data_IF_942718312291
#
_entry.id   IF_942718312291
#
_cell.length_a   1.000
_cell.length_b   1.000
_cell.length_c   1.000
_cell.angle_alpha   90.00
_cell.angle_beta   90.00
_cell.angle_gamma   90.00
#
_symmetry.space_group_name_H-M   'P 1'
#
loop_
_entity.id
_entity.type
_entity.pdbx_description
1 polymer ?
#
# COMPACT_ATOMS: atom_id res chain seq x y z
N UNK A 1 22.85 -32.15 -16.75
CA UNK A 1 22.34 -30.73 -17.30
C UNK A 1 22.00 -29.55 -16.66
N UNK A 2 23.31 -28.99 -16.71
CA UNK A 2 23.23 -27.68 -15.75
C UNK A 2 22.29 -26.57 -15.93
N UNK A 3 20.68 -26.54 -15.77
CA UNK A 3 20.14 -25.62 -15.87
C UNK A 3 20.01 -24.50 -15.72
N UNK A 4 20.10 -23.03 -16.76
CA UNK A 4 20.33 -22.02 -16.74
C UNK A 4 19.14 -21.44 -15.84
N UNK A 5 20.17 -20.30 -14.77
CA UNK A 5 19.50 -19.63 -13.68
C UNK A 5 18.15 -18.96 -14.47
N UNK A 6 17.21 -19.21 -13.85
CA UNK A 6 15.80 -18.56 -14.32
C UNK A 6 16.57 -16.65 -14.47
N UNK A 7 15.88 -16.26 -15.51
CA UNK A 7 16.31 -14.50 -15.61
C UNK A 7 14.67 -13.91 -15.28
N UNK A 8 14.54 -13.68 -13.88
CA UNK A 8 13.48 -12.84 -13.06
C UNK A 8 13.68 -11.35 -13.70
N UNK A 9 12.97 -10.75 -14.02
CA UNK A 9 12.60 -9.13 -13.84
C UNK A 9 11.67 -8.62 -13.02
N UNK A 10 11.99 -7.52 -12.65
CA UNK A 10 11.17 -6.70 -12.27
C UNK A 10 11.20 -5.12 -12.71
N UNK A 11 9.86 -4.82 -13.41
CA UNK A 11 10.03 -3.25 -13.79
C UNK A 11 9.33 -2.40 -12.67
N UNK A 12 9.68 -1.07 -12.46
CA UNK A 12 9.42 -0.59 -11.42
C UNK A 12 10.22 0.63 -10.59
N UNK A 13 9.77 1.53 -9.72
CA UNK A 13 10.34 2.49 -9.53
C UNK A 13 10.52 2.12 -7.99
N UNK A 14 12.18 2.36 -8.08
CA UNK A 14 12.86 2.68 -6.57
C UNK A 14 12.61 4.34 -5.80
N UNK A 15 12.72 3.68 -4.46
CA UNK A 15 12.95 5.65 -4.08
C UNK A 15 13.71 6.19 -4.35
N UNK A 16 14.03 7.17 -4.53
CA UNK A 16 12.86 8.33 -4.13
C UNK A 16 11.79 8.66 -5.55
N UNK A 17 10.40 8.67 -5.31
CA UNK A 17 9.93 9.31 -3.89
C UNK A 17 9.44 7.85 -2.99
N UNK A 18 9.27 8.49 -1.80
CA UNK A 18 8.95 7.36 -0.65
C UNK A 18 7.79 7.11 -0.88
N UNK A 19 7.03 6.08 -1.41
CA UNK A 19 5.47 5.42 -1.34
C UNK A 19 5.70 3.78 -0.89
N UNK A 20 4.36 3.89 -0.22
CA UNK A 20 4.37 2.10 -0.10
C UNK A 20 4.61 1.02 -1.45
N UNK A 21 4.52 1.44 -2.60
CA UNK A 21 4.92 1.07 -3.71
C UNK A 21 6.07 0.83 -4.01
N UNK A 22 6.68 1.80 -4.43
CA UNK A 22 8.26 1.91 -4.12
C UNK A 22 9.18 1.44 -3.23
N UNK A 23 8.76 1.41 -1.95
CA UNK A 23 9.41 0.74 -0.74
C UNK A 23 9.25 -0.62 -0.87
N UNK A 24 7.65 -1.61 -1.29
CA UNK A 24 7.99 -2.82 -2.15
C UNK A 24 8.32 -3.44 -2.70
N UNK A 25 8.56 -2.64 -3.63
CA UNK A 25 9.31 -2.59 -5.43
C UNK A 25 10.88 -2.87 -4.80
N UNK A 26 11.33 -2.09 -3.69
CA UNK A 26 12.65 -1.66 -3.70
C UNK A 26 13.10 -3.59 -2.43
N UNK A 27 12.38 -3.76 -1.49
CA UNK A 27 12.57 -4.79 -0.73
C UNK A 27 12.34 -6.09 -1.68
N UNK A 28 11.31 -6.19 -2.34
CA UNK A 28 11.44 -7.25 -3.55
C UNK A 28 12.41 -7.27 -4.63
N UNK A 29 13.16 -6.11 -4.55
CA UNK A 29 14.43 -6.17 -5.58
C UNK A 29 15.47 -6.92 -4.87
N UNK A 30 15.61 -6.06 -3.79
CA UNK A 30 16.78 -6.79 -2.89
C UNK A 30 16.49 -8.08 -2.57
N UNK A 31 15.29 -8.43 -2.25
CA UNK A 31 15.51 -10.03 -2.30
C UNK A 31 15.63 -10.71 -3.34
N UNK A 32 15.19 -10.39 -4.36
CA UNK A 32 15.64 -11.02 -5.43
C UNK A 32 17.26 -10.89 -6.26
N UNK A 33 18.00 -9.61 -5.73
CA UNK A 33 19.47 -9.82 -5.75
C UNK A 33 20.26 -10.74 -4.83
N UNK A 34 19.50 -11.07 -3.70
CA UNK A 34 20.17 -11.38 -2.75
C UNK A 34 20.24 -13.57 -3.05
N UNK A 35 19.72 -13.75 -4.35
CA UNK A 35 19.40 -15.20 -4.65
C UNK A 35 20.12 -15.32 -5.45
N UNK A 36 21.26 -16.46 -4.74
CA UNK A 36 22.63 -17.01 -6.33
C UNK A 36 21.92 -17.80 -7.21
N UNK A 37 20.05 -18.80 -7.39
CA UNK A 37 20.48 -19.61 -8.25
C UNK A 37 19.26 -18.79 -9.15
N UNK A 38 19.31 -17.77 -9.29
CA UNK A 38 18.69 -16.81 -10.43
C UNK A 38 19.37 -15.82 -11.03
N UNK A 39 19.24 -15.30 -12.11
CA UNK A 39 19.37 -14.19 -12.70
C UNK A 39 18.19 -13.15 -12.43
N UNK A 40 18.78 -11.83 -11.40
CA UNK A 40 17.96 -10.96 -11.72
C UNK A 40 18.23 -9.49 -12.54
N UNK A 41 16.64 -9.26 -12.83
CA UNK A 41 16.91 -7.80 -14.32
C UNK A 41 16.25 -7.15 -13.57
N UNK A 42 16.98 -5.44 -13.65
CA UNK A 42 15.85 -4.35 -13.36
C UNK A 42 15.35 -3.10 -14.80
N UNK A 43 14.40 -2.92 -14.17
CA UNK A 43 13.75 -2.33 -15.75
C UNK A 43 12.73 -1.41 -14.98
N UNK A 44 13.98 -0.37 -14.53
CA UNK A 44 13.71 0.98 -13.64
C UNK A 44 12.65 1.67 -14.81
N UNK A 45 11.63 2.34 -13.77
CA UNK A 45 10.60 3.86 -14.15
C UNK A 45 10.72 4.17 -12.90
N UNK A 46 11.18 5.75 -14.04
CA UNK A 46 11.69 7.05 -13.29
C UNK A 46 10.70 8.49 -13.47
N UNK A 47 9.08 7.77 -13.54
CA UNK A 47 8.21 9.12 -14.14
C UNK A 47 7.96 10.22 -13.03
N UNK A 48 8.38 10.14 -11.67
CA UNK A 48 8.17 11.16 -10.88
C UNK A 48 9.43 11.02 -9.56
N UNK A 49 10.15 12.06 -9.80
CA UNK A 49 11.32 12.42 -8.89
C UNK A 49 10.46 12.82 -7.53
N UNK A 50 9.43 13.87 -7.52
CA UNK A 50 8.32 13.89 -5.84
C UNK A 50 7.14 13.71 -6.18
N UNK A 51 6.80 13.39 -4.75
CA UNK A 51 5.57 13.32 -4.53
C UNK A 51 4.24 14.09 -5.11
N UNK A 52 4.56 15.41 -5.03
CA UNK A 52 3.85 16.39 -5.39
C UNK A 52 3.10 16.20 -7.34
N UNK A 53 4.17 15.67 -8.21
CA UNK A 53 4.32 15.54 -9.75
C UNK A 53 3.63 14.48 -10.15
N UNK A 54 2.82 13.16 -9.42
CA UNK A 54 2.56 11.95 -9.43
C UNK A 54 1.30 12.42 -10.53
N UNK A 55 0.32 13.32 -10.65
CA UNK A 55 -0.66 13.69 -11.37
C UNK A 55 -0.58 14.94 -12.72
N UNK A 56 0.69 15.06 -12.70
CA UNK A 56 1.12 16.03 -13.77
C UNK A 56 1.38 15.41 -15.00
N UNK A 57 1.14 15.31 -15.77
CA UNK A 57 2.06 15.62 -17.44
C UNK A 57 2.87 16.41 -18.22
N UNK A 58 3.85 15.60 -18.03
CA UNK A 58 5.10 16.42 -18.39
C UNK A 58 6.15 16.24 -19.34
N UNK A 59 6.46 16.30 -20.37
CA UNK A 59 7.91 16.30 -21.08
C UNK A 59 8.51 14.99 -20.86
N UNK A 60 9.09 15.32 -19.45
CA UNK A 60 10.25 14.28 -18.81
C UNK A 60 9.65 12.50 -18.62
N UNK A 61 8.28 12.76 -18.92
CA UNK A 61 7.09 11.62 -18.15
C UNK A 61 7.47 10.71 -19.88
N UNK A 62 7.36 11.47 -20.63
CA UNK A 62 6.63 11.02 -22.08
C UNK A 62 8.47 10.56 -22.57
N UNK A 63 9.45 11.03 -22.21
CA UNK A 63 10.98 10.68 -22.51
C UNK A 63 11.34 9.38 -21.49
N UNK A 64 10.31 9.31 -20.31
CA UNK A 64 10.73 8.09 -19.58
C UNK A 64 10.31 6.92 -20.03
N UNK A 65 9.04 6.67 -20.51
CA UNK A 65 8.37 5.83 -21.31
C UNK A 65 8.98 5.39 -22.46
N UNK A 66 9.61 6.17 -23.34
CA UNK A 66 10.81 6.00 -24.63
C UNK A 66 12.23 5.27 -23.90
N UNK A 67 12.82 5.84 -22.48
CA UNK A 67 13.50 4.72 -22.17
C UNK A 67 13.22 3.58 -21.58
N UNK A 68 12.08 3.12 -20.86
CA UNK A 68 11.66 1.86 -20.14
C UNK A 68 11.32 1.29 -21.24
N UNK A 69 10.37 1.88 -22.45
CA UNK A 69 10.18 0.65 -23.83
C UNK A 69 11.24 0.50 -24.46
N UNK A 70 12.71 0.76 -24.72
CA UNK A 70 14.03 0.63 -24.88
C UNK A 70 14.81 0.01 -24.35
N UNK A 71 14.51 -0.51 -22.88
CA UNK A 71 14.92 -0.93 -22.38
C UNK A 71 14.68 -2.62 -22.13
N UNK A 72 12.99 -2.13 -22.36
CA UNK A 72 12.26 -3.75 -22.91
C UNK A 72 12.97 -4.06 -24.01
N UNK A 73 12.79 -3.25 -24.81
CA UNK A 73 13.30 -3.89 -26.13
C UNK A 73 14.84 -4.77 -26.42
N UNK A 74 15.37 -4.37 -25.52
CA UNK A 74 17.26 -4.79 -25.50
C UNK A 74 16.82 -5.80 -24.46
N UNK A 75 15.94 -5.63 -23.35
CA UNK A 75 15.81 -7.25 -22.47
C UNK A 75 15.47 -8.18 -23.61
N UNK A 76 14.69 -7.78 -24.25
CA UNK A 76 14.03 -9.23 -25.63
C UNK A 76 15.00 -9.44 -26.23
N UNK A 77 16.04 -8.76 -27.34
CA UNK A 77 16.96 -8.87 -27.65
C UNK A 77 18.13 -9.47 -27.06
N UNK A 78 18.58 -9.59 -25.86
CA UNK A 78 19.28 -10.27 -24.97
C UNK A 78 19.22 -11.54 -24.74
N UNK A 79 17.56 -12.37 -25.48
CA UNK A 79 17.26 -13.41 -25.20
C UNK A 79 15.77 -13.75 -23.72
N UNK A 80 15.47 -12.06 -23.86
CA UNK A 80 14.04 -12.14 -22.98
C UNK A 80 14.21 -12.55 -21.43
N UNK A 81 13.06 -13.01 -20.76
CA UNK A 81 13.36 -13.34 -19.20
C UNK A 81 12.01 -14.61 -19.59
N UNK A 82 12.08 -14.98 -18.27
CA UNK A 82 11.60 -16.19 -18.02
C UNK A 82 10.01 -15.86 -17.60
N UNK A 83 10.08 -14.73 -16.48
CA UNK A 83 8.96 -14.18 -15.94
C UNK A 83 9.50 -12.37 -15.99
N UNK A 84 8.85 -11.46 -16.26
CA UNK A 84 9.10 -10.12 -15.96
C UNK A 84 7.43 -9.74 -15.09
N UNK A 85 7.58 -9.36 -13.71
CA UNK A 85 6.57 -8.82 -12.38
C UNK A 85 6.96 -7.07 -13.19
N UNK A 86 5.05 -6.85 -13.76
CA UNK A 86 4.81 -5.34 -13.96
C UNK A 86 3.99 -5.09 -12.90
N UNK A 87 4.38 -3.91 -12.27
CA UNK A 87 3.39 -3.37 -11.70
C UNK A 87 2.69 -2.51 -12.19
N UNK A 88 1.48 -2.56 -12.07
CA UNK A 88 0.15 -1.80 -12.34
C UNK A 88 -0.02 -0.45 -11.24
N UNK A 89 0.00 0.66 -12.58
CA UNK A 89 -0.12 2.44 -11.72
C UNK A 89 -1.43 2.47 -11.06
N UNK A 90 -2.67 2.11 -10.87
CA UNK A 90 -3.25 1.84 -10.35
C UNK A 90 -4.68 3.32 -11.45
N UNK A 91 -5.35 3.04 -11.16
CA UNK A 91 -6.67 3.05 -11.74
C UNK A 91 -6.85 4.80 -12.45
N UNK A 92 -6.24 5.73 -11.97
CA UNK A 92 -5.80 7.20 -12.50
C UNK A 92 -5.95 7.12 -13.75
N UNK A 93 -6.03 8.37 -14.68
CA UNK A 93 -5.67 8.68 -15.97
C UNK A 93 -4.45 8.55 -16.60
N UNK A 94 -3.04 9.09 -15.87
CA UNK A 94 -2.05 9.26 -16.08
C UNK A 94 -1.41 7.79 -15.57
N UNK A 95 -1.09 7.24 -14.70
CA UNK A 95 -0.63 5.57 -14.43
C UNK A 95 -1.09 4.77 -15.69
N UNK A 96 -2.44 4.94 -16.00
CA UNK A 96 -3.11 3.62 -17.07
C UNK A 96 -2.86 4.16 -18.72
N UNK A 97 -2.75 5.42 -18.57
CA UNK A 97 -1.69 5.47 -20.01
C UNK A 97 -0.27 5.16 -20.34
N UNK A 98 0.42 5.51 -19.16
CA UNK A 98 1.77 4.44 -19.08
C UNK A 98 1.29 2.54 -19.14
N UNK A 99 0.45 2.09 -18.70
CA UNK A 99 0.82 0.69 -18.47
C UNK A 99 0.08 0.23 -19.67
N UNK A 100 -0.79 1.04 -20.50
CA UNK A 100 -1.28 0.82 -21.97
C UNK A 100 -0.26 0.63 -22.96
N UNK A 101 0.36 2.03 -22.77
CA UNK A 101 1.72 1.88 -23.46
C UNK A 101 2.71 0.86 -23.24
N UNK A 102 2.90 0.53 -21.69
CA UNK A 102 4.44 -0.39 -21.51
C UNK A 102 3.67 -1.54 -21.52
N UNK A 103 2.91 -2.43 -21.31
CA UNK A 103 2.36 -3.64 -21.26
C UNK A 103 2.73 -4.22 -22.37
N UNK A 104 2.20 -4.06 -23.45
CA UNK A 104 2.55 -4.64 -24.54
C UNK A 104 3.97 -4.87 -25.16
N UNK A 105 4.87 -4.10 -24.60
CA UNK A 105 6.18 -4.07 -24.49
C UNK A 105 6.78 -5.08 -23.58
N UNK A 106 6.52 -5.21 -22.29
CA UNK A 106 6.75 -6.25 -20.97
C UNK A 106 6.28 -7.48 -21.80
N UNK A 107 5.04 -7.57 -21.96
CA UNK A 107 4.68 -8.59 -22.37
C UNK A 107 5.52 -9.41 -23.74
N UNK A 108 6.20 -8.63 -24.59
CA UNK A 108 6.89 -9.46 -25.56
C UNK A 108 8.62 -9.62 -25.13
N UNK A 109 8.43 -9.04 -23.78
CA UNK A 109 10.20 -8.99 -23.29
C UNK A 109 10.07 -10.28 -22.38
N UNK A 110 8.95 -10.98 -22.13
CA UNK A 110 9.54 -13.07 -21.50
C UNK A 110 8.42 -13.55 -21.63
N UNK A 111 8.80 -14.72 -21.13
CA UNK A 111 7.80 -15.94 -21.54
C UNK A 111 6.75 -15.93 -20.72
N UNK A 112 6.72 -15.78 -19.16
CA UNK A 112 5.75 -15.08 -18.48
C UNK A 112 5.35 -14.14 -18.05
N UNK A 113 4.19 -12.96 -18.31
CA UNK A 113 4.18 -12.14 -18.25
C UNK A 113 2.97 -11.50 -16.67
N UNK A 114 3.39 -11.57 -15.37
CA UNK A 114 3.30 -10.97 -14.18
C UNK A 114 2.98 -9.54 -13.87
N UNK A 115 2.00 -9.50 -13.27
CA UNK A 115 0.87 -8.24 -13.08
C UNK A 115 1.00 -8.02 -11.68
N UNK A 116 1.25 -6.65 -11.22
CA UNK A 116 1.16 -6.54 -9.86
C UNK A 116 0.24 -5.37 -9.49
N UNK A 117 -0.75 -5.44 -8.65
CA UNK A 117 -1.66 -4.44 -8.33
C UNK A 117 -1.39 -4.19 -6.73
N UNK A 118 -0.74 -2.64 -7.02
CA UNK A 118 -0.80 -1.90 -5.73
C UNK A 118 -2.13 -1.19 -5.20
N UNK A 119 -2.48 -0.72 -6.27
CA UNK A 119 -3.60 0.15 -6.63
C UNK A 119 -4.86 -0.44 -6.53
N UNK A 120 -6.01 -0.29 -5.62
CA UNK A 120 -7.58 -0.99 -5.80
C UNK A 120 -8.03 0.00 -6.68
N UNK A 121 -9.44 -0.25 -7.15
CA UNK A 121 -10.18 0.24 -7.72
C UNK A 121 -10.35 0.49 -9.13
N UNK A 122 -9.49 -0.35 -10.10
CA UNK A 122 -9.43 -0.34 -11.53
C UNK A 122 -10.79 -1.05 -11.94
N UNK A 123 -11.69 -1.94 -11.15
CA UNK A 123 -13.34 -2.66 -11.76
C UNK A 123 -13.87 -1.52 -11.77
N UNK A 124 -14.24 -0.56 -10.65
CA UNK A 124 -15.05 0.41 -10.40
C UNK A 124 -14.65 1.85 -11.43
N UNK A 125 -13.34 2.02 -11.68
CA UNK A 125 -12.52 3.08 -12.38
C UNK A 125 -13.10 2.30 -13.88
N UNK A 126 -12.89 1.58 -14.71
CA UNK A 126 -13.50 0.89 -15.68
C UNK A 126 -15.04 1.11 -16.10
N UNK A 127 -15.68 1.03 -14.91
CA UNK A 127 -17.39 1.34 -15.23
C UNK A 127 -17.68 2.72 -15.96
N UNK A 128 -16.22 4.01 -14.99
CA UNK A 128 -17.09 5.22 -15.53
C UNK A 128 -16.14 5.59 -17.03
N UNK A 129 -15.47 4.83 -17.41
CA UNK A 129 -14.92 5.43 -18.65
C UNK A 129 -15.45 5.08 -20.40
N UNK A 130 -15.40 5.60 -21.03
CA UNK A 130 -15.82 5.11 -22.53
C UNK A 130 -15.42 3.91 -22.23
N UNK A 131 -16.02 2.86 -22.83
CA UNK A 131 -16.40 1.52 -23.10
C UNK A 131 -15.30 0.83 -23.94
N UNK A 132 -14.94 1.40 -25.08
CA UNK A 132 -13.87 1.48 -25.78
C UNK A 132 -12.46 1.36 -25.21
N UNK A 133 -12.12 2.57 -24.31
CA UNK A 133 -10.82 2.40 -23.44
C UNK A 133 -11.06 1.28 -22.58
N UNK A 134 -12.18 1.33 -21.66
CA UNK A 134 -12.32 -0.19 -20.98
C UNK A 134 -11.59 -1.50 -21.26
N UNK A 135 -12.20 -1.96 -22.84
CA UNK A 135 -12.22 -3.21 -23.14
C UNK A 135 -10.50 -3.05 -23.73
N UNK A 136 -10.05 -1.90 -23.85
CA UNK A 136 -8.72 -1.85 -24.35
C UNK A 136 -7.63 -2.10 -23.18
N UNK A 137 -7.94 -1.23 -22.45
CA UNK A 137 -7.50 -1.65 -20.72
C UNK A 137 -7.24 -3.42 -20.51
N UNK A 138 -8.64 -3.77 -20.52
CA UNK A 138 -8.63 -5.27 -19.82
C UNK A 138 -7.90 -6.16 -21.30
N UNK A 139 -8.02 -5.81 -22.44
CA UNK A 139 -7.30 -6.73 -23.81
C UNK A 139 -5.94 -6.58 -23.29
N UNK A 140 -5.27 -5.62 -22.93
CA UNK A 140 -4.01 -5.46 -23.04
C UNK A 140 -3.23 -6.33 -21.53
N UNK A 141 -4.08 -5.55 -19.90
CA UNK A 141 -3.25 -6.29 -18.67
C UNK A 141 -3.98 -7.52 -18.69
N UNK A 142 -5.63 -8.27 -19.80
CA UNK A 142 -5.31 -9.43 -19.80
C UNK A 142 -4.25 -10.52 -20.47
N UNK A 143 -3.76 -9.97 -21.23
CA UNK A 143 -2.67 -10.41 -21.42
C UNK A 143 -1.12 -10.72 -20.41
N UNK A 144 -1.72 -10.72 -19.36
CA UNK A 144 -0.14 -11.48 -18.30
C UNK A 144 -1.42 -12.78 -17.62
N UNK A 145 -0.19 -13.63 -17.48
CA UNK A 145 -0.05 -14.87 -17.50
C UNK A 145 -0.79 -15.35 -15.50
N UNK A 146 -0.56 -14.01 -14.88
CA UNK A 146 -0.54 -13.77 -13.37
C UNK A 146 -1.00 -12.57 -12.92
N UNK A 147 -1.86 -12.62 -12.20
CA UNK A 147 -2.20 -11.33 -11.35
C UNK A 147 -1.55 -11.43 -9.71
N UNK A 148 -0.92 -10.77 -9.37
CA UNK A 148 -0.69 -10.61 -7.64
C UNK A 148 -1.78 -9.31 -7.31
N UNK A 149 -2.47 -9.44 -6.33
CA UNK A 149 -3.24 -8.36 -5.44
C UNK A 149 -2.63 -8.75 -3.56
N UNK A 150 -2.87 -7.63 -3.11
CA UNK A 150 -2.80 -7.51 -1.95
C UNK A 150 -3.31 -8.05 -0.74
N UNK A 151 -4.83 -8.63 -1.66
CA UNK A 151 -6.15 -8.85 -0.32
C UNK A 151 -7.22 -9.46 -1.44
N UNK A 152 -7.88 -10.25 -0.86
CA UNK A 152 -8.63 -10.92 -1.51
C UNK A 152 -10.23 -9.95 -2.22
N UNK A 153 -10.06 -8.85 -1.26
CA UNK A 153 -10.84 -7.79 -1.59
C UNK A 153 -10.83 -7.13 -2.84
N UNK A 154 -9.57 -7.17 -3.49
CA UNK A 154 -8.92 -6.54 -4.68
C UNK A 154 -9.42 -7.22 -5.76
N UNK A 155 -10.29 -8.83 -5.73
CA UNK A 155 -10.09 -9.89 -7.13
C UNK A 155 -10.52 -9.05 -8.50
N UNK A 156 -11.78 -8.00 -7.78
CA UNK A 156 -12.19 -7.71 -9.18
C UNK A 156 -11.38 -6.68 -10.01
N UNK A 157 -10.33 -6.03 -9.84
CA UNK A 157 -9.00 -5.75 -10.81
C UNK A 157 -8.98 -6.27 -11.66
N UNK A 158 -8.40 -7.42 -11.37
CA UNK A 158 -7.81 -8.67 -12.43
C UNK A 158 -8.48 -9.21 -13.07
N UNK A 159 -9.72 -9.23 -12.07
CA UNK A 159 -11.06 -10.24 -12.98
C UNK A 159 -11.82 -9.15 -14.47
N UNK A 160 -11.36 -8.05 -13.78
CA UNK A 160 -12.29 -7.02 -14.80
C UNK A 160 -11.10 -7.04 -16.33
N UNK A 161 -9.82 -7.35 -16.66
CA UNK A 161 -8.64 -7.89 -17.40
C UNK A 161 -9.55 -9.25 -18.03
N UNK A 162 -10.08 -9.89 -17.05
CA UNK A 162 -9.98 -11.60 -17.88
C UNK A 162 -8.95 -12.62 -17.62
N UNK A 163 -8.31 -12.15 -16.54
CA UNK A 163 -6.91 -12.80 -15.87
C UNK A 163 -7.63 -13.69 -15.00
N UNK A 164 -7.65 -15.02 -15.30
CA UNK A 164 -7.88 -16.44 -14.40
C UNK A 164 -6.64 -16.95 -13.15
N UNK A 165 -5.24 -16.37 -13.35
CA UNK A 165 -4.94 -16.91 -12.34
C UNK A 165 -4.34 -16.03 -11.23
N UNK A 166 -5.00 -15.77 -10.49
CA UNK A 166 -5.09 -14.83 -9.20
C UNK A 166 -4.74 -15.00 -8.14
N UNK A 167 -3.24 -14.91 -7.58
CA UNK A 167 -3.05 -14.74 -6.19
C UNK A 167 -2.82 -13.74 -5.04
N UNK A 168 -3.10 -14.14 -4.22
CA UNK A 168 -3.23 -13.04 -2.90
C UNK A 168 -2.28 -13.42 -2.70
N UNK A 169 -0.80 -12.15 -2.38
CA UNK A 169 0.19 -12.10 -1.50
C UNK A 169 0.52 -10.79 -1.09
N UNK A 170 0.03 -10.75 0.16
CA UNK A 170 -0.01 -9.50 1.20
C UNK A 170 1.20 -9.08 1.10
N UNK A 171 1.62 -7.59 1.54
CA UNK A 171 2.69 -7.45 1.97
C UNK A 171 3.46 -7.80 2.86
N UNK A 172 4.67 -8.11 3.12
CA UNK A 172 5.03 -8.45 4.10
C UNK A 172 6.29 -7.61 4.39
N UNK A 173 6.12 -7.10 5.60
CA UNK A 173 7.26 -6.18 6.32
C UNK A 173 8.36 -6.55 7.17
N UNK A 174 9.33 -5.79 7.44
CA UNK A 174 10.19 -6.85 8.22
C UNK A 174 10.09 -6.42 9.59
N UNK A 175 10.18 -7.11 10.58
CA UNK A 175 9.70 -6.83 11.73
C UNK A 175 10.57 -5.75 12.48
N UNK A 176 9.98 -4.82 12.78
CA UNK A 176 10.65 -3.64 13.35
C UNK A 176 11.31 -3.47 14.72
N UNK A 177 10.39 -4.27 15.80
CA UNK A 177 10.23 -4.21 17.10
C UNK A 177 11.30 -4.69 17.91
N UNK A 178 11.72 -3.49 18.84
CA UNK A 178 12.47 -3.75 19.92
C UNK A 178 11.74 -3.91 21.07
N UNK A 179 12.03 -5.58 21.85
CA UNK A 179 11.40 -5.18 23.52
C UNK A 179 12.17 -4.53 24.02
N UNK A 180 12.92 -3.87 23.88
CA UNK A 180 13.78 -2.52 25.00
C UNK A 180 13.33 -1.24 24.12
N UNK A 181 12.52 -1.11 23.26
CA UNK A 181 12.25 -0.12 22.59
C UNK A 181 10.39 0.29 22.65
N UNK A 182 10.05 -0.93 23.46
CA UNK A 182 8.48 -0.75 23.75
C UNK A 182 8.27 -0.01 25.09
N UNK A 183 7.55 1.36 24.69
CA UNK A 183 6.93 2.30 25.58
C UNK A 183 6.37 1.72 27.03
N UNK A 184 6.76 1.91 28.37
CA UNK A 184 5.99 1.41 29.22
C UNK A 184 4.75 1.99 29.90
N UNK A 185 4.86 3.52 28.88
CA UNK A 185 3.24 4.11 29.04
C UNK A 185 3.00 4.57 28.04
N UNK A 186 2.74 3.99 27.14
CA UNK A 186 1.78 4.07 25.99
C UNK A 186 0.60 5.21 26.45
N UNK A 187 0.58 6.02 25.02
CA UNK A 187 -0.92 6.92 25.60
C UNK A 187 -0.91 7.30 24.28
N UNK A 188 -2.55 7.27 24.20
CA UNK A 188 -3.20 8.14 22.94
C UNK A 188 -3.29 7.31 21.78
N UNK A 189 -3.92 8.09 20.95
CA UNK A 189 -4.65 7.90 19.63
C UNK A 189 -3.41 7.83 18.73
N UNK A 190 -2.98 7.06 17.47
CA UNK A 190 -2.19 7.02 16.33
C UNK A 190 -2.48 6.96 15.05
N UNK A 191 -2.55 8.12 14.17
CA UNK A 191 -2.69 8.00 12.51
C UNK A 191 -1.13 7.75 11.77
N UNK A 192 -1.20 7.46 11.29
CA UNK A 192 0.08 7.08 10.47
C UNK A 192 -0.40 7.35 8.81
N UNK A 193 0.46 8.41 7.85
CA UNK A 193 -0.16 7.94 6.43
C UNK A 193 -0.43 9.91 5.83
N UNK A 194 -0.69 9.68 4.68
CA UNK A 194 -0.61 11.00 3.83
C UNK A 194 -2.17 11.62 4.94
N UNK A 195 -1.96 13.11 4.91
CA UNK A 195 -2.94 13.82 5.86
C UNK A 195 -3.89 14.62 4.72
N UNK A 196 -5.21 14.03 4.46
CA UNK A 196 -6.05 14.82 3.78
C UNK A 196 -7.79 13.83 3.28
N UNK A 197 -8.86 14.24 2.96
CA UNK A 197 -9.96 13.54 2.90
C UNK A 197 -10.21 12.33 2.59
N UNK A 198 -9.53 12.06 1.28
CA UNK A 198 -9.49 10.74 1.08
C UNK A 198 -8.71 9.73 2.45
N UNK A 199 -7.84 10.28 3.21
CA UNK A 199 -7.41 9.61 4.10
C UNK A 199 -8.39 9.86 5.83
N UNK A 200 -9.69 10.26 5.68
CA UNK A 200 -10.04 11.06 6.92
C UNK A 200 -9.65 11.37 7.65
N UNK A 201 -8.47 11.99 7.73
CA UNK A 201 -8.01 12.58 8.59
C UNK A 201 -8.79 14.33 8.62
N UNK A 202 -9.06 14.95 8.31
CA UNK A 202 -10.19 16.22 8.50
C UNK A 202 -11.38 15.56 9.47
N UNK A 203 -12.13 14.43 9.27
CA UNK A 203 -12.91 13.69 10.16
C UNK A 203 -12.49 13.07 11.57
N UNK A 204 -11.59 12.36 11.51
CA UNK A 204 -10.70 12.44 12.75
C UNK A 204 -10.09 13.76 13.74
N UNK A 205 -9.97 14.71 13.11
CA UNK A 205 -9.89 15.52 13.65
C UNK A 205 -11.50 15.88 14.41
N UNK A 206 -12.01 16.49 13.74
CA UNK A 206 -13.41 16.76 14.00
C UNK A 206 -14.22 15.84 14.99
N UNK A 207 -13.85 14.38 14.77
CA UNK A 207 -14.26 13.34 15.97
C UNK A 207 -13.64 13.41 17.43
N UNK A 208 -12.88 14.07 17.35
CA UNK A 208 -11.93 14.81 18.80
C UNK A 208 -12.97 15.09 20.00
N UNK A 209 -13.78 16.13 18.93
CA UNK A 209 -14.95 16.90 20.08
C UNK A 209 -15.39 16.06 20.84
N UNK A 210 -15.94 14.77 20.48
CA UNK A 210 -16.95 13.98 20.87
C UNK A 210 -16.30 12.71 21.62
N UNK A 211 -14.86 12.66 22.05
CA UNK A 211 -14.16 11.21 21.88
C UNK A 211 -13.70 12.09 23.05
N UNK A 212 -13.63 10.94 24.46
CA UNK A 212 -13.16 11.26 25.65
C UNK A 212 -11.62 12.12 25.84
N UNK A 213 -11.82 12.68 26.67
CA UNK A 213 -11.10 14.06 27.43
C UNK A 213 -9.38 13.84 27.21
N UNK A 214 -9.40 12.78 27.85
CA UNK A 214 -8.22 11.54 28.37
C UNK A 214 -7.26 10.85 27.42
N UNK A 215 -8.08 10.54 25.55
CA UNK A 215 -7.66 10.27 24.18
C UNK A 215 -7.02 11.72 23.71
N UNK A 216 -5.41 11.31 23.29
CA UNK A 216 -4.93 12.16 22.58
C UNK A 216 -4.90 11.99 21.35
N UNK A 217 -4.56 12.55 20.37
CA UNK A 217 -4.24 12.19 19.15
C UNK A 217 -2.71 12.85 18.41
N UNK A 218 -2.27 11.84 17.73
CA UNK A 218 -0.93 12.38 16.78
C UNK A 218 -1.17 11.72 15.27
N UNK A 219 -1.19 12.49 14.60
CA UNK A 219 -0.94 12.82 13.07
C UNK A 219 0.36 12.84 12.85
N UNK A 220 0.70 11.53 11.86
CA UNK A 220 1.95 11.34 11.55
C UNK A 220 2.29 11.25 10.19
N UNK A 221 2.51 11.98 9.23
CA UNK A 221 2.58 12.56 7.93
C UNK A 221 2.35 13.71 7.04
N UNK A 222 2.99 13.89 5.51
CA UNK A 222 2.44 15.03 4.89
C UNK A 222 1.27 15.25 4.36
N UNK A 223 0.73 16.22 4.48
CA UNK A 223 -0.62 17.15 3.68
C UNK A 223 -0.75 16.87 2.29
N UNK A 224 -2.06 16.36 1.61
CA UNK A 224 -2.23 16.18 0.77
C UNK A 224 -3.13 17.63 0.65
N UNK A 225 -2.90 18.48 -1.11
CA UNK A 225 -3.34 19.11 -1.52
C UNK A 225 -4.94 18.93 -1.45
N UNK A 226 -5.61 19.79 -1.50
CA UNK A 226 -5.22 21.60 -0.48
C UNK A 226 -4.98 21.61 0.62
N UNK A 227 -5.04 20.90 1.27
CA UNK A 227 -4.62 20.50 2.45
C UNK A 227 -3.06 21.28 3.11
N UNK A 228 -2.56 21.67 4.32
CA UNK A 228 -1.47 21.59 4.54
C UNK A 228 -1.24 21.34 6.43
N UNK A 229 -0.12 21.60 7.09
CA UNK A 229 0.12 21.46 8.38
C UNK A 229 -0.87 22.69 9.05
N UNK A 230 -0.84 24.02 8.57
CA UNK A 230 -1.50 25.14 9.18
C UNK A 230 -3.06 24.78 9.09
N UNK A 231 -3.33 24.64 8.14
CA UNK A 231 -5.26 23.96 7.64
C UNK A 231 -5.79 22.95 8.84
N UNK A 232 -4.71 22.17 9.08
CA UNK A 232 -4.95 21.19 10.16
C UNK A 232 -5.08 21.71 11.26
N UNK A 233 -4.23 22.69 11.86
CA UNK A 233 -3.68 23.13 13.21
C UNK A 233 -5.34 23.92 13.16
N UNK A 234 -5.17 24.87 11.96
CA UNK A 234 -6.53 26.09 12.46
C UNK A 234 -8.00 24.59 12.44
N UNK A 235 -8.39 23.82 12.28
CA UNK A 235 -9.45 22.58 11.75
C UNK A 235 -9.13 22.54 13.52
N UNK A 236 -7.97 21.83 14.30
CA UNK A 236 -8.18 21.47 15.51
C UNK A 236 -8.78 22.42 16.30
N UNK A 237 -8.60 23.98 16.07
CA UNK A 237 -8.88 24.87 16.86
C UNK A 237 -10.24 25.61 16.50
N UNK A 238 -10.90 25.55 15.34
CA UNK A 238 -12.22 24.92 15.03
C UNK A 238 -13.00 24.79 16.12
N UNK A 239 -12.33 22.75 15.99
CA UNK A 239 -13.27 21.93 16.55
C UNK A 239 -13.02 22.07 18.99
N UNK A 240 -12.17 23.06 18.99
CA UNK A 240 -11.59 23.00 20.26
C UNK A 240 -10.68 22.47 21.00
N UNK A 241 -9.89 21.41 19.86
CA UNK A 241 -9.31 19.98 19.93
C UNK A 241 -7.55 19.93 20.43
N UNK A 242 -7.26 21.47 20.24
CA UNK A 242 -6.15 21.64 19.64
C UNK A 242 -4.96 21.33 20.92
N UNK A 243 -5.51 21.34 22.17
CA UNK A 243 -4.17 20.72 23.08
C UNK A 243 -4.35 18.79 23.18
N UNK A 244 -5.43 18.41 22.64
CA UNK A 244 -5.39 16.71 22.49
C UNK A 244 -4.93 16.07 20.98
N UNK A 245 -4.74 17.61 20.19
CA UNK A 245 -4.01 16.71 18.88
C UNK A 245 -2.73 17.76 18.18
N UNK A 246 -2.11 16.85 17.97
CA UNK A 246 -0.62 16.40 17.71
C UNK A 246 -0.47 16.73 16.35
N UNK A 247 -0.08 17.34 15.53
CA UNK A 247 0.61 17.59 14.36
C UNK A 247 1.93 17.49 14.04
N UNK A 248 2.64 16.29 13.22
CA UNK A 248 3.83 16.05 13.35
C UNK A 248 4.58 16.45 12.11
N UNK A 249 3.69 16.05 10.98
CA UNK A 249 4.16 16.03 9.34
C UNK A 249 5.07 15.08 8.90
N UNK A 250 5.60 14.95 8.01
CA UNK A 250 6.34 13.83 7.81
C UNK A 250 7.67 13.57 8.71
N UNK A 251 7.76 12.01 8.31
CA UNK A 251 8.88 11.71 9.29
C UNK A 251 9.75 10.23 8.61
N UNK A 252 11.42 10.52 8.63
CA UNK A 252 11.97 9.39 7.92
C UNK A 252 11.19 7.83 8.59
N UNK A 253 11.20 6.98 7.67
CA UNK A 253 10.64 5.39 8.23
C UNK A 253 11.18 4.87 9.70
N UNK A 254 12.50 5.37 9.62
CA UNK A 254 13.04 5.03 10.95
C UNK A 254 12.84 5.52 12.22
N UNK A 255 12.33 7.06 12.21
CA UNK A 255 11.45 7.39 13.33
C UNK A 255 9.73 6.97 13.62
N UNK A 256 8.70 6.70 12.30
CA UNK A 256 7.75 6.31 12.74
C UNK A 256 7.59 5.37 13.71
N UNK A 257 8.42 4.27 13.90
CA UNK A 257 8.42 3.32 14.96
C UNK A 257 8.02 3.48 16.60
N UNK A 258 9.04 4.91 16.86
CA UNK A 258 9.17 5.35 17.86
C UNK A 258 7.60 5.54 18.25
N UNK A 259 6.75 6.33 16.92
CA UNK A 259 5.47 6.72 16.96
C UNK A 259 4.13 5.67 18.12
N UNK A 260 4.60 4.53 16.74
CA UNK A 260 3.88 3.29 17.34
C UNK A 260 4.04 3.03 18.59
N UNK A 261 5.34 2.67 19.31
CA UNK A 261 5.77 2.27 20.15
C UNK A 261 5.19 2.72 21.69
N UNK A 262 4.85 4.45 21.41
CA UNK A 262 4.27 5.21 22.46
C UNK A 262 2.81 5.16 22.14
N UNK A 263 1.98 4.72 20.85
CA UNK A 263 0.65 4.61 21.14
C UNK A 263 0.22 3.92 21.61
N UNK A 264 -1.82 3.66 22.25
CA UNK A 264 -1.95 2.65 22.95
C UNK A 264 -3.31 2.50 21.71
N UNK A 265 -3.74 3.27 20.93
CA UNK A 265 -4.42 2.56 19.88
C UNK A 265 -4.01 3.45 18.12
N UNK A 266 -4.42 2.32 17.31
CA UNK A 266 -4.33 2.94 16.19
C UNK A 266 -5.68 3.24 15.43
N UNK A 267 -5.85 4.34 14.73
CA UNK A 267 -7.18 4.69 13.79
C UNK A 267 -6.71 4.84 11.99
N UNK A 268 -7.49 4.23 11.60
CA UNK A 268 -7.60 4.63 9.88
C UNK A 268 -8.54 4.56 9.42
N UNK A 269 -8.93 5.92 9.08
CA UNK A 269 -10.36 6.63 8.63
C UNK A 269 -9.99 6.40 7.47
N UNK A 270 -9.31 6.04 6.69
CA UNK A 270 -8.89 5.69 5.22
C UNK A 270 -10.05 5.66 4.26
N UNK A 271 -10.50 6.61 3.16
CA UNK A 271 -11.53 6.30 2.16
C UNK A 271 -11.26 6.33 0.97
N UNK A 272 -10.38 6.33 1.10
CA UNK A 272 -9.24 6.35 -0.58
C UNK A 272 -9.36 5.22 -1.42
N UNK A 273 -10.44 5.76 -2.56
CA UNK A 273 -10.28 5.02 -3.61
C UNK A 273 -9.56 3.62 -4.01
N UNK A 274 -8.55 4.32 -3.85
CA UNK A 274 -7.33 3.52 -3.90
C UNK A 274 -6.71 2.62 -3.09
N UNK A 275 -7.12 2.33 -2.07
CA UNK A 275 -6.32 1.60 -0.96
C UNK A 275 -6.71 -0.07 -1.16
N UNK A 276 -5.61 -0.28 -1.69
CA UNK A 276 -5.44 -1.74 -1.70
C UNK A 276 -5.07 -2.64 -0.92
N UNK A 277 -4.39 -2.27 0.47
CA UNK A 277 -4.15 -2.68 1.50
C UNK A 277 -3.98 -2.40 2.97
N UNK A 278 -3.60 -0.63 2.24
CA UNK A 278 -3.44 -0.29 3.99
C UNK A 278 -2.02 -0.97 4.84
N UNK A 279 -0.71 -0.87 4.58
CA UNK A 279 0.44 -0.88 5.10
C UNK A 279 0.46 -0.77 6.50
N UNK A 280 -0.16 0.21 6.81
CA UNK A 280 0.63 1.00 8.28
C UNK A 280 -0.86 0.14 9.35
N UNK A 281 -1.90 -0.56 8.80
CA UNK A 281 -2.38 -1.41 9.52
C UNK A 281 -1.36 -2.90 9.88
N UNK A 282 -0.73 -3.35 9.24
CA UNK A 282 -0.17 -4.49 9.07
C UNK A 282 1.03 -3.43 10.48
N UNK A 283 1.58 -2.52 10.35
CA UNK A 283 2.93 -2.09 10.73
C UNK A 283 2.06 -1.75 11.90
N UNK A 284 0.72 -0.98 12.32
CA UNK A 284 0.10 -1.19 13.91
C UNK A 284 0.17 -2.56 13.99
N UNK A 285 -0.20 -3.37 13.44
CA UNK A 285 -0.07 -5.06 14.25
C UNK A 285 1.03 -5.49 14.49
N UNK A 286 1.95 -4.93 14.35
CA UNK A 286 3.68 -5.18 14.55
C UNK A 286 3.84 -4.86 15.73
N UNK A 287 3.56 -3.79 16.45
CA UNK A 287 3.77 -3.18 17.62
C UNK A 287 2.23 -3.23 18.15
N UNK A 288 1.78 -4.23 17.89
CA UNK A 288 0.41 -5.08 19.28
C UNK A 288 -0.89 -3.74 19.22
N UNK A 289 -0.93 -2.87 18.52
CA UNK A 289 -1.94 -1.78 18.64
C UNK A 289 -3.15 -2.41 18.60
N UNK A 290 -4.26 -2.09 19.46
CA UNK A 290 -5.65 -2.24 18.97
C UNK A 290 -5.58 -0.92 17.69
N UNK A 291 -6.87 -1.34 17.10
CA UNK A 291 -7.45 -0.96 15.62
C UNK A 291 -8.65 -0.74 15.70
N UNK A 292 -8.91 1.04 15.31
CA UNK A 292 -10.05 1.50 14.62
C UNK A 292 -10.06 1.57 13.51
N UNK A 293 -10.93 1.12 12.39
CA UNK A 293 -10.39 1.02 11.00
C UNK A 293 -11.98 1.32 10.37
N UNK A 294 -12.05 1.92 9.52
CA UNK A 294 -12.92 1.88 8.16
C UNK A 294 -13.17 0.60 7.34
N UNK A 295 -14.64 0.45 7.10
CA UNK A 295 -14.62 -0.66 6.66
C UNK A 295 -14.77 -0.42 5.14
N UNK A 296 -13.48 -0.06 4.58
CA UNK A 296 -13.53 0.14 3.05
C UNK A 296 -11.87 -0.63 2.64
N UNK A 297 -12.84 -1.23 1.67
CA UNK A 297 -11.96 -1.54 0.19
C UNK A 297 -11.38 -3.04 1.42
N UNK A 298 -9.63 -3.34 1.38
CA UNK A 298 -9.33 -4.18 1.80
C UNK A 298 -9.34 -3.95 3.35
N UNK A 299 -9.37 -3.04 4.55
CA UNK A 299 -8.96 -2.80 5.76
C UNK A 299 -9.42 -3.76 6.54
N UNK A 300 -10.73 -4.35 6.15
CA UNK A 300 -11.63 -5.40 7.41
C UNK A 300 -10.95 -6.31 6.88
N UNK A 301 -10.32 -7.22 5.86
CA UNK A 301 -9.57 -8.39 5.47
C UNK A 301 -8.52 -8.08 6.32
N UNK A 302 -7.74 -7.29 5.87
CA UNK A 302 -6.23 -7.01 6.50
C UNK A 302 -6.52 -6.72 8.02
N UNK A 303 -7.29 -5.82 8.60
CA UNK A 303 -7.48 -6.24 10.05
C UNK A 303 -7.71 -7.42 10.76
N UNK A 304 -8.59 -8.26 10.35
CA UNK A 304 -9.19 -10.06 10.24
C UNK A 304 -10.37 -9.82 10.75
N UNK A 305 -10.31 -10.96 11.67
CA UNK A 305 -11.64 -11.94 12.40
C UNK A 305 -10.99 -10.98 14.07
N UNK A 306 -11.24 -10.35 14.61
CA UNK A 306 -10.88 -9.99 15.89
C UNK A 306 -11.92 -8.97 16.54
N UNK A 307 -11.42 -8.67 17.27
CA UNK A 307 -11.98 -7.61 18.38
C UNK A 307 -11.62 -6.04 18.32
N UNK A 308 -10.79 -5.89 17.01
CA UNK A 308 -10.82 -4.24 16.31
C UNK A 308 -12.13 -4.09 16.04
N UNK A 309 -11.78 -2.75 16.27
CA UNK A 309 -12.86 -1.73 16.13
C UNK A 309 -13.30 -0.90 14.53
N UNK A 310 -14.15 -1.96 13.80
CA UNK A 310 -14.42 -1.78 12.43
C UNK A 310 -15.69 -0.79 11.66
N UNK A 311 -15.59 0.45 12.02
CA UNK A 311 -16.67 0.90 11.52
C UNK A 311 -17.17 1.20 10.23
N UNK A 312 -18.66 1.61 9.65
CA UNK A 312 -19.47 1.81 8.36
C UNK A 312 -17.90 3.46 7.77
N UNK A 313 -17.78 3.48 6.79
CA UNK A 313 -16.97 4.73 5.98
C UNK A 313 -18.11 5.82 5.71
N UNK A 314 -16.84 7.15 5.97
CA UNK A 314 -17.83 8.07 4.80
C UNK A 314 -18.86 9.02 6.21
N UNK A 315 -18.57 8.96 7.47
CA UNK A 315 -19.66 9.66 8.69
C UNK A 315 -18.42 9.62 9.67
N UNK A 316 -18.52 10.82 10.20
CA UNK A 316 -17.58 11.15 11.35
C UNK A 316 -18.41 10.84 12.70
N UNK A 317 -19.69 10.78 12.65
CA UNK A 317 -20.19 10.11 13.77
C UNK A 317 -20.12 8.77 13.63
N UNK A 318 -19.68 8.35 13.02
CA UNK A 318 -19.59 6.62 13.12
C UNK A 318 -17.75 6.13 13.88
N UNK A 319 -17.18 7.05 12.83
CA UNK A 319 -15.66 7.00 13.43
C UNK A 319 -15.86 7.47 15.26
N UNK A 320 -16.51 8.69 15.80
CA UNK A 320 -16.51 9.02 16.99
C UNK A 320 -17.00 8.09 17.88
N UNK A 321 -17.86 7.12 17.54
CA UNK A 321 -18.62 5.91 18.21
C UNK A 321 -17.75 5.13 18.18
N UNK A 322 -17.12 4.60 16.77
CA UNK A 322 -16.05 3.49 16.55
C UNK A 322 -14.73 3.53 18.00
N UNK A 323 -14.51 4.83 18.35
CA UNK A 323 -13.33 5.79 19.23
C UNK A 323 -13.85 5.44 20.37
N UNK A 324 -14.95 6.38 21.10
CA UNK A 324 -15.84 6.10 21.97
C UNK A 324 -15.33 4.79 22.87
N UNK A 325 -16.31 3.61 21.83
CA UNK A 325 -16.64 2.34 21.98
C UNK A 325 -15.13 1.70 22.04
N UNK A 326 -14.02 1.89 21.38
CA UNK A 326 -12.64 1.27 22.03
C UNK A 326 -12.21 1.69 23.47
N UNK A 327 -12.53 3.23 23.36
CA UNK A 327 -12.50 3.82 24.83
C UNK A 327 -13.12 3.15 25.42
N UNK A 328 -14.34 2.40 25.68
CA UNK A 328 -14.77 2.13 26.41
C UNK A 328 -14.85 0.43 26.99
N UNK A 329 -13.88 -0.18 26.27
CA UNK A 329 -12.91 -1.54 26.38
C UNK A 329 -11.87 -1.52 26.27
N UNK A 330 -11.35 -0.38 26.74
CA UNK A 330 -9.93 0.08 27.11
C UNK A 330 -8.63 -1.13 28.02
N UNK A 331 -9.66 -1.89 28.49
CA UNK A 331 -9.34 -3.25 29.43
C UNK A 331 -8.82 -4.37 28.48
N UNK A 332 -9.54 -4.39 27.63
CA UNK A 332 -9.27 -5.25 26.36
C UNK A 332 -8.07 -5.11 25.53
N UNK A 333 -7.60 -3.61 25.59
CA UNK A 333 -6.69 -3.64 24.08
C UNK A 333 -5.12 -4.34 24.56
N UNK A 334 -5.19 -4.88 25.56
CA UNK A 334 -3.68 -6.01 25.38
C UNK A 334 -4.16 -6.38 24.93
N UNK A 335 -5.18 -7.38 25.16
CA UNK A 335 -5.65 -9.12 24.50
C UNK A 335 -5.53 -8.74 23.19
N UNK A 336 -6.13 -7.64 22.31
CA UNK A 336 -6.50 -7.08 21.06
C UNK A 336 -5.22 -7.53 20.55
N UNK A 337 -4.44 -5.86 21.21
CA UNK A 337 -2.89 -5.95 20.90
C UNK A 337 -2.03 -7.32 20.07
N UNK A 338 -2.29 -8.28 21.45
CA UNK A 338 -1.58 -9.96 21.03
C UNK A 338 -1.91 -10.60 19.84
N UNK A 339 -3.79 -10.51 19.55
CA UNK A 339 -4.16 -11.25 18.58
C UNK A 339 -3.78 -10.45 17.97
N UNK A 340 -3.46 -9.21 17.45
CA UNK A 340 -3.04 -8.77 16.08
C UNK A 340 -1.35 -8.32 15.97
N UNK A 341 -0.85 -8.51 17.30
CA UNK A 341 0.63 -8.70 16.57
C UNK A 341 0.40 -10.72 16.19
N UNK A 342 0.03 -11.20 16.89
CA UNK A 342 -0.20 -13.21 16.43
C UNK A 342 -0.54 -12.92 14.69
N UNK A 343 -1.39 -12.23 14.12
CA UNK A 343 -1.48 -11.93 13.22
C UNK A 343 -0.74 -11.15 11.99
N UNK A 344 -0.30 -9.81 12.79
CA UNK A 344 1.12 -10.10 11.79
C UNK A 344 2.18 -10.85 11.89
N UNK A 345 2.51 -11.42 12.54
CA UNK A 345 3.40 -12.90 12.58
C UNK A 345 3.32 -13.86 11.80
N UNK A 346 1.83 -13.84 11.58
CA UNK A 346 1.59 -15.37 10.86
C UNK A 346 1.44 -14.78 9.27
N UNK A 347 1.04 -13.87 8.94
CA UNK A 347 0.34 -13.10 8.04
C UNK A 347 1.52 -11.99 7.11
N UNK A 348 1.93 -10.98 8.02
CA UNK A 348 2.56 -10.11 7.49
C UNK A 348 4.18 -9.81 7.71
N UNK A 349 4.64 -10.92 8.71
CA UNK A 349 6.00 -10.82 8.54
C UNK A 349 7.00 -10.94 7.85
N UNK A 350 7.92 -10.73 6.93
CA UNK A 350 8.86 -10.83 6.16
C UNK A 350 9.01 -12.45 6.58
N UNK A 351 9.21 -13.34 5.42
CA UNK A 351 8.96 -14.57 6.17
C UNK A 351 8.25 -15.62 6.28
N UNK A 352 6.62 -14.78 6.78
CA UNK A 352 5.97 -15.87 7.45
C UNK A 352 5.36 -16.83 6.82
N UNK A 353 5.40 -16.49 5.17
CA UNK A 353 4.52 -17.13 4.26
C UNK A 353 5.14 -17.34 2.85
N UNK A 354 4.81 -18.00 1.71
CA UNK A 354 5.71 -17.98 0.61
C UNK A 354 5.48 -16.50 0.22
N UNK A 355 6.50 -16.17 -0.57
CA UNK A 355 7.12 -14.57 -0.97
C UNK A 355 6.30 -14.41 -2.00
N UNK A 356 5.84 -13.48 -2.72
CA UNK A 356 5.92 -13.05 -4.08
C UNK A 356 7.22 -13.38 -5.16
N UNK A 357 8.53 -13.43 -4.12
CA UNK A 357 9.54 -13.82 -5.06
C UNK A 357 9.53 -15.60 -5.63
N UNK A 358 9.36 -16.31 -4.59
CA UNK A 358 9.38 -17.95 -4.36
C UNK A 358 8.23 -18.46 -5.53
N UNK A 359 6.96 -17.44 -5.53
CA UNK A 359 6.15 -17.71 -7.17
C UNK A 359 6.53 -17.27 -8.91
N UNK A 360 7.12 -16.00 -8.55
CA UNK A 360 8.03 -15.71 -9.66
C UNK A 360 8.98 -17.08 -10.11
N UNK A 361 10.05 -17.44 -8.79
CA UNK A 361 11.09 -18.59 -9.51
C UNK A 361 10.63 -19.78 -9.75
N UNK A 362 9.12 -20.40 -9.06
CA UNK A 362 8.46 -21.65 -9.57
C UNK A 362 7.93 -21.19 -10.91
N UNK A 363 6.59 -20.25 -10.96
CA UNK A 363 6.60 -20.01 -12.41
C UNK A 363 7.70 -20.17 -13.69
N UNK A 364 8.67 -18.97 -13.09
CA UNK A 364 10.15 -19.24 -14.16
C UNK A 364 10.65 -20.14 -14.39
N UNK A 365 10.35 -21.50 -13.52
CA UNK A 365 10.83 -22.75 -13.82
C UNK A 365 10.18 -23.54 -14.16
N UNK A 366 8.68 -23.43 -14.28
CA UNK A 366 7.60 -24.12 -15.28
C UNK A 366 7.79 -24.50 -16.58
#
# INVERSE_FOLDING_TARGET
MHGSRPRIGIAGQLPPPLGGQNLAIAALWKDLQARADIDSVFCPFQFTPTTGQVRRATWHKAWELLKVRNRLMQIKKEGGLDILLFPVGGPQTIPLIRDLFLAPWARAACRYFAIQFHAAGLAEEMKNRPSWLAKRVARLLGKADVAFIMAEANRADPEVCGISDIRVRPHQIPDQTNPLTLSKDRNGMLYVGHLGDEKGTPGLIQAMASVPQELSLTLVGDPLPPWSLQKFRDLAKQYGVSERVNIIGSRAPEEVGAFYSAAELFVFPSVAPYESFGLVLAEAMMWGLPIVASDWKANREVVGPGENFIFPPGRTEDLSQAIVKAAKGRERWPIIGLQNRQRYETKYKLGARLTLVEDLIRIAKS
#
